data_IF_659869304428
#
_entry.id   IF_659869304428
#
_cell.length_a   1.000
_cell.length_b   1.000
_cell.length_c   1.000
_cell.angle_alpha   90.00
_cell.angle_beta   90.00
_cell.angle_gamma   90.00
#
_symmetry.space_group_name_H-M   'P 1'
#
loop_
_entity.id
_entity.type
_entity.pdbx_description
1 polymer ?
#
# COMPACT_ATOMS: atom_id res chain seq x y z
N UNK A 1 -21.81 27.38 -6.85
CA UNK A 1 -19.88 26.72 -6.54
C UNK A 1 -20.89 25.12 -6.64
N UNK A 2 -20.54 24.68 -7.43
CA UNK A 2 -20.57 23.20 -7.50
C UNK A 2 -19.40 22.45 -6.52
N UNK A 3 -20.30 21.75 -5.54
CA UNK A 3 -19.37 21.22 -4.82
C UNK A 3 -19.34 19.57 -5.82
N UNK A 4 -18.06 19.40 -6.27
CA UNK A 4 -18.21 18.10 -7.25
C UNK A 4 -17.52 16.76 -6.29
N UNK A 5 -18.50 16.12 -6.04
CA UNK A 5 -18.49 15.29 -5.06
C UNK A 5 -16.69 14.84 -4.81
N UNK A 6 -16.42 15.07 -3.67
CA UNK A 6 -14.86 14.76 -3.29
C UNK A 6 -14.75 12.70 -3.88
N UNK A 7 -13.22 12.88 -4.35
CA UNK A 7 -13.18 11.15 -4.78
C UNK A 7 -12.56 10.30 -3.59
N UNK A 8 -12.47 9.61 -4.01
CA UNK A 8 -11.84 8.56 -2.42
C UNK A 8 -11.00 8.99 -2.18
N UNK A 9 -9.73 8.71 -3.22
CA UNK A 9 -8.23 9.94 -3.22
C UNK A 9 -8.38 10.91 -2.84
N UNK A 10 -9.52 11.64 -2.87
CA UNK A 10 -9.39 13.55 -2.13
C UNK A 10 -9.35 13.02 -0.73
N UNK A 11 -10.78 12.73 -0.27
CA UNK A 11 -11.22 11.68 1.09
C UNK A 11 -9.83 11.30 2.16
N UNK A 12 -9.12 10.16 1.24
CA UNK A 12 -7.74 9.86 2.12
C UNK A 12 -6.72 10.93 2.10
N UNK A 13 -6.28 11.42 0.96
CA UNK A 13 -5.54 12.57 1.03
C UNK A 13 -5.89 13.47 1.89
N UNK A 14 -6.85 14.04 2.69
CA UNK A 14 -7.69 15.33 3.41
C UNK A 14 -7.14 14.53 5.13
N UNK A 15 -7.70 13.62 5.08
CA UNK A 15 -7.24 12.66 6.17
C UNK A 15 -6.13 12.08 6.96
N UNK A 16 -5.35 11.60 5.60
CA UNK A 16 -3.98 11.79 6.07
C UNK A 16 -3.03 13.09 6.33
N UNK A 17 -3.28 13.87 6.07
CA UNK A 17 -3.11 15.11 6.58
C UNK A 17 -3.39 15.65 7.34
N UNK A 18 -4.78 15.64 7.77
CA UNK A 18 -5.34 16.04 8.80
C UNK A 18 -5.11 15.01 10.65
N UNK A 19 -4.54 14.08 10.09
CA UNK A 19 -4.07 12.70 10.77
C UNK A 19 -2.85 13.50 11.36
N UNK A 20 -1.87 13.32 10.17
CA UNK A 20 -0.49 13.66 10.57
C UNK A 20 -0.54 15.24 11.78
N UNK A 21 -0.92 16.02 11.28
CA UNK A 21 -0.71 17.30 12.33
C UNK A 21 -1.46 16.87 13.70
N UNK A 22 -1.76 15.67 14.34
CA UNK A 22 -1.75 15.16 15.35
C UNK A 22 -1.23 14.29 16.03
N UNK A 23 -0.66 13.13 15.42
CA UNK A 23 0.38 11.94 15.46
C UNK A 23 1.94 12.02 15.41
N UNK A 24 2.31 11.46 16.43
CA UNK A 24 3.57 11.53 16.40
C UNK A 24 4.30 10.22 15.33
N UNK A 25 3.70 9.37 14.89
CA UNK A 25 3.66 8.23 13.80
C UNK A 25 3.26 8.48 12.81
N UNK A 26 3.73 8.96 11.51
CA UNK A 26 3.26 9.04 10.00
C UNK A 26 2.54 7.88 9.56
N UNK A 27 3.20 6.64 9.79
CA UNK A 27 2.61 5.15 9.48
C UNK A 27 0.89 4.87 10.24
N UNK A 28 0.77 5.22 11.95
CA UNK A 28 -0.17 5.30 12.11
C UNK A 28 -1.48 6.14 11.62
N UNK A 29 -0.86 7.53 11.46
CA UNK A 29 -1.65 8.35 10.79
C UNK A 29 -1.99 7.98 9.46
N UNK A 30 -1.52 7.26 8.63
CA UNK A 30 -1.70 6.31 7.30
C UNK A 30 -2.68 5.32 6.89
N UNK A 31 -2.36 4.77 8.02
CA UNK A 31 -3.08 3.30 8.49
C UNK A 31 -4.56 3.44 8.87
N UNK A 32 -4.76 4.91 9.66
CA UNK A 32 -5.88 5.09 10.21
C UNK A 32 -6.71 5.92 9.17
N UNK A 33 -6.20 6.69 8.56
CA UNK A 33 -6.53 7.87 7.41
C UNK A 33 -7.18 6.74 6.41
N UNK A 34 -6.30 5.74 5.75
CA UNK A 34 -6.76 4.96 4.49
C UNK A 34 -8.03 3.84 5.16
N UNK A 35 -7.71 3.14 6.22
CA UNK A 35 -8.61 2.24 7.01
C UNK A 35 -10.30 2.74 7.15
N UNK A 36 -10.28 4.40 7.92
CA UNK A 36 -11.27 5.31 7.48
C UNK A 36 -12.29 5.17 6.75
N UNK A 37 -11.56 5.69 5.51
CA UNK A 37 -12.43 5.67 4.11
C UNK A 37 -12.21 4.36 3.62
N UNK A 38 -11.72 3.89 3.44
CA UNK A 38 -12.05 2.55 2.48
C UNK A 38 -12.77 1.42 3.18
N UNK A 39 -12.89 1.76 4.77
CA UNK A 39 -13.53 0.28 4.66
C UNK A 39 -15.01 0.71 4.66
N UNK A 40 -15.28 1.99 4.95
CA UNK A 40 -16.94 2.81 4.38
C UNK A 40 -16.64 2.04 2.94
N UNK A 41 -16.07 2.36 1.62
CA UNK A 41 -16.27 2.30 0.63
C UNK A 41 -16.33 1.08 -0.18
N UNK A 42 -15.73 -0.11 1.06
CA UNK A 42 -15.42 -1.39 0.64
C UNK A 42 -17.14 -2.15 0.87
N UNK A 43 -17.94 -1.73 1.57
CA UNK A 43 -19.56 -1.65 2.14
C UNK A 43 -20.16 -2.09 0.82
N UNK A 44 -19.72 -1.21 -0.24
CA UNK A 44 -20.47 -0.98 -1.73
C UNK A 44 -20.65 -2.31 -2.44
N UNK A 45 -21.87 -1.82 -3.42
CA UNK A 45 -21.17 -2.85 -4.37
C UNK A 45 -20.28 -2.43 -5.89
N UNK A 46 -19.37 -1.73 -5.41
CA UNK A 46 -18.37 -1.28 -6.69
C UNK A 46 -17.25 -1.99 -6.52
N UNK A 47 -16.40 -2.01 -7.41
CA UNK A 47 -14.85 -2.99 -7.64
C UNK A 47 -14.21 -2.26 -6.36
N UNK A 48 -14.32 -3.42 -5.55
CA UNK A 48 -13.08 -3.51 -4.47
C UNK A 48 -11.36 -2.97 -4.62
N UNK A 49 -11.43 -3.73 -5.86
CA UNK A 49 -10.00 -3.10 -6.43
C UNK A 49 -10.23 -1.70 -6.81
N UNK A 50 -10.79 -1.06 -8.04
CA UNK A 50 -10.73 -0.05 -8.19
C UNK A 50 -10.88 1.21 -6.67
N UNK A 51 -11.79 0.83 -5.52
CA UNK A 51 -11.96 2.10 -4.53
C UNK A 51 -10.52 1.55 -3.39
N UNK A 52 -9.76 0.01 -3.85
CA UNK A 52 -8.08 0.09 -2.83
C UNK A 52 -7.08 0.75 -3.68
N UNK A 53 -6.87 0.90 -5.24
CA UNK A 53 -6.49 2.04 -5.78
C UNK A 53 -6.88 2.88 -5.75
N UNK A 54 -8.27 4.01 -5.50
CA UNK A 54 -8.38 5.42 -5.59
C UNK A 54 -8.03 5.77 -3.99
N UNK A 55 -7.94 4.81 -2.89
CA UNK A 55 -7.21 4.83 -1.45
C UNK A 55 -6.07 5.28 -1.43
N UNK A 56 -5.13 4.50 -2.16
CA UNK A 56 -3.93 4.15 -2.32
C UNK A 56 -3.03 5.63 -3.08
N UNK A 57 -3.95 5.56 -4.18
CA UNK A 57 -3.59 7.48 -4.76
C UNK A 57 -3.65 8.20 -3.68
N UNK A 58 -4.79 8.43 -2.81
CA UNK A 58 -4.70 9.64 -1.70
C UNK A 58 -3.32 9.56 -1.31
N UNK A 59 -3.13 8.36 -0.74
CA UNK A 59 -2.06 8.30 0.31
C UNK A 59 -0.42 8.71 -0.45
N UNK A 60 -0.52 8.41 -2.17
CA UNK A 60 0.79 8.88 -2.62
C UNK A 60 0.69 10.59 -2.82
N UNK A 61 -0.60 11.05 -3.18
CA UNK A 61 -0.84 12.41 -3.20
C UNK A 61 -0.51 13.14 -2.06
N UNK A 62 -0.89 12.44 -1.29
CA UNK A 62 -0.12 13.24 0.59
C UNK A 62 0.93 13.10 0.78
N UNK A 63 1.82 12.56 0.13
CA UNK A 63 3.08 12.80 0.00
C UNK A 63 3.98 13.68 -0.76
N UNK A 64 3.09 14.05 -1.89
CA UNK A 64 3.60 15.06 -3.26
C UNK A 64 3.66 16.52 -2.35
N UNK A 65 2.33 16.57 -0.91
CA UNK A 65 2.30 17.92 -0.51
C UNK A 65 3.44 18.35 0.81
N UNK A 66 4.46 16.97 0.89
CA UNK A 66 5.22 17.11 1.69
C UNK A 66 5.51 16.81 2.76
N UNK A 67 3.66 16.26 3.40
CA UNK A 67 3.43 15.85 5.14
C UNK A 67 4.23 14.56 5.20
N UNK A 68 5.08 13.70 4.95
CA UNK A 68 5.46 12.70 4.82
C UNK A 68 6.31 11.64 4.33
N UNK A 69 7.45 10.89 4.42
CA UNK A 69 8.20 10.21 3.74
C UNK A 69 7.31 8.70 3.72
N UNK A 70 7.52 8.52 1.93
CA UNK A 70 6.64 7.64 1.57
C UNK A 70 7.01 6.03 1.87
N UNK A 71 7.60 5.58 2.33
CA UNK A 71 7.65 4.69 3.29
C UNK A 71 6.98 4.80 4.35
N UNK A 72 6.58 5.53 5.18
CA UNK A 72 5.57 5.52 6.10
C UNK A 72 4.21 5.20 5.70
N UNK A 73 4.25 6.29 4.83
CA UNK A 73 2.57 5.91 3.91
C UNK A 73 2.25 4.64 3.21
N UNK A 74 3.22 4.04 2.59
CA UNK A 74 3.39 2.65 1.98
C UNK A 74 3.02 2.04 3.35
N UNK A 75 3.90 1.62 4.39
CA UNK A 75 3.31 0.92 5.43
C UNK A 75 2.33 1.23 6.18
N UNK A 76 1.87 2.24 6.54
CA UNK A 76 0.27 2.39 7.14
C UNK A 76 -0.51 2.02 6.13
N UNK A 77 -0.30 2.78 4.53
CA UNK A 77 -1.58 1.88 3.98
C UNK A 77 -1.67 0.44 4.02
N UNK A 78 -0.56 -0.34 3.69
CA UNK A 78 -0.62 -1.53 3.87
C UNK A 78 -1.46 -1.75 5.40
N UNK A 79 -1.45 -1.45 6.34
CA UNK A 79 -1.52 -1.82 7.41
C UNK A 79 -3.20 -1.29 7.17
N UNK A 80 -4.08 -0.38 6.25
CA UNK A 80 -5.00 -0.16 6.78
C UNK A 80 -5.72 -0.37 5.96
N UNK A 81 -5.56 -1.03 4.75
CA UNK A 81 -6.00 -2.29 3.76
C UNK A 81 -6.37 -3.47 4.14
N UNK A 82 -5.12 -3.78 5.00
CA UNK A 82 -5.54 -5.28 5.73
C UNK A 82 -6.46 -5.30 6.90
N UNK A 83 -6.88 -4.20 7.58
CA UNK A 83 -7.88 -4.26 8.42
C UNK A 83 -9.38 -4.02 7.72
N UNK A 84 -9.45 -3.02 6.67
CA UNK A 84 -10.01 -2.97 6.07
C UNK A 84 -11.02 -4.28 5.26
N UNK A 85 -9.91 -4.91 4.81
CA UNK A 85 -10.33 -6.45 3.91
C UNK A 85 -11.09 -7.42 4.90
N UNK A 86 -9.86 -7.29 6.11
CA UNK A 86 -10.34 -8.43 7.18
C UNK A 86 -11.77 -8.23 7.89
N UNK A 87 -11.83 -6.87 7.90
CA UNK A 87 -13.54 -6.24 8.35
C UNK A 87 -14.47 -6.33 7.42
N UNK A 88 -13.97 -6.60 6.41
CA UNK A 88 -15.05 -6.35 4.93
C UNK A 88 -15.44 -8.19 4.43
N UNK A 89 -14.52 -9.22 5.35
CA UNK A 89 -14.61 -10.15 4.76
C UNK A 89 -13.80 -10.65 3.12
N UNK A 90 -13.13 -9.44 3.03
CA UNK A 90 -12.87 -9.56 1.72
C UNK A 90 -11.10 -10.80 2.00
N UNK A 91 -10.67 -10.47 0.40
CA UNK A 91 -9.59 -11.37 0.63
C UNK A 91 -8.14 -10.27 0.64
N UNK A 92 -7.45 -10.07 2.17
CA UNK A 92 -6.28 -9.19 1.83
C UNK A 92 -4.94 -8.96 1.36
N UNK A 93 -4.86 -10.23 0.74
CA UNK A 93 -3.75 -10.67 -0.34
C UNK A 93 -3.74 -10.40 -1.48
N UNK A 94 -5.23 -9.98 -2.34
CA UNK A 94 -5.96 -9.68 -3.61
C UNK A 94 -5.93 -7.53 -3.52
N UNK A 95 -6.15 -7.46 -2.07
CA UNK A 95 -6.17 -5.80 -2.04
C UNK A 95 -4.72 -4.95 -2.01
N UNK A 96 -4.08 -5.96 -1.01
CA UNK A 96 -2.24 -5.51 -0.68
C UNK A 96 -1.83 -5.72 -2.25
N UNK A 97 -2.08 -6.61 -3.30
CA UNK A 97 -1.51 -6.71 -4.48
C UNK A 97 -1.71 -5.37 -5.41
N UNK A 98 -3.11 -5.01 -5.11
CA UNK A 98 -3.68 -3.82 -5.83
C UNK A 98 -2.97 -2.57 -4.88
N UNK A 99 -2.74 -2.17 -3.57
CA UNK A 99 -2.57 -1.21 -2.88
C UNK A 99 -0.99 -0.99 -3.64
N UNK A 100 0.02 -2.05 -3.24
CA UNK A 100 1.98 -2.11 -3.80
C UNK A 100 1.51 -1.60 -5.19
N UNK A 101 0.93 -2.20 -6.51
CA UNK A 101 1.07 -1.72 -7.75
C UNK A 101 0.77 -0.40 -7.93
N UNK A 102 -0.87 0.05 -7.61
CA UNK A 102 -1.21 1.53 -7.66
C UNK A 102 0.13 2.36 -6.72
N UNK A 103 0.35 2.25 -5.58
CA UNK A 103 1.52 2.94 -5.14
C UNK A 103 2.59 3.42 -5.80
N UNK A 104 3.11 2.05 -6.22
CA UNK A 104 4.61 2.21 -6.76
C UNK A 104 4.14 2.79 -8.19
N UNK A 105 3.82 2.68 -8.77
CA UNK A 105 3.02 3.33 -10.53
C UNK A 105 3.53 4.85 -9.92
N UNK A 106 1.99 5.37 -9.17
CA UNK A 106 2.56 6.60 -8.63
C UNK A 106 3.26 7.80 -8.00
N UNK A 107 4.17 6.49 -7.24
CA UNK A 107 5.81 7.20 -6.95
C UNK A 107 6.56 7.41 -8.21
N UNK A 108 6.64 6.51 -8.97
CA UNK A 108 7.51 6.38 -10.54
C UNK A 108 6.96 7.53 -11.30
N UNK A 109 5.66 7.63 -11.54
CA UNK A 109 5.21 8.95 -11.94
C UNK A 109 5.66 10.49 -11.41
N UNK A 110 5.60 10.24 -10.09
CA UNK A 110 5.83 11.31 -9.67
C UNK A 110 7.49 11.64 -9.69
N UNK A 111 8.61 10.78 -9.91
CA UNK A 111 9.56 10.82 -9.80
C UNK A 111 10.23 10.25 -8.23
N UNK A 112 9.18 9.59 -7.81
CA UNK A 112 9.83 9.22 -5.70
C UNK A 112 10.12 7.82 -5.88
N UNK A 113 10.49 7.71 -4.84
CA UNK A 113 11.21 6.23 -4.32
C UNK A 113 10.11 4.96 -4.60
N UNK A 114 9.81 4.39 -5.36
CA UNK A 114 8.72 3.59 -5.48
C UNK A 114 9.56 2.33 -5.13
N UNK A 115 10.71 2.06 -4.70
CA UNK A 115 11.64 0.72 -3.78
C UNK A 115 11.23 0.75 -2.41
N UNK A 116 10.79 2.47 -2.00
CA UNK A 116 10.82 2.84 -0.38
C UNK A 116 9.49 2.04 -0.33
N UNK A 117 8.34 2.53 -1.50
CA UNK A 117 7.54 1.55 -1.32
C UNK A 117 6.92 0.43 -1.52
N UNK A 118 7.25 -0.24 -2.35
CA UNK A 118 7.64 -1.64 -2.34
C UNK A 118 8.45 -3.03 -0.81
N UNK A 119 8.98 -2.11 -0.53
CA UNK A 119 9.63 -2.54 1.28
C UNK A 119 8.65 -1.87 2.43
N UNK A 120 7.76 -0.61 2.08
CA UNK A 120 6.84 -0.48 3.45
C UNK A 120 5.57 -0.83 3.14
N UNK A 121 5.09 -1.14 2.25
CA UNK A 121 3.73 -2.33 1.99
C UNK A 121 4.02 -3.75 2.32
N UNK A 122 5.43 -3.84 1.95
CA UNK A 122 6.00 -5.60 2.48
C UNK A 122 5.98 -5.44 4.17
N UNK A 123 6.63 -4.79 4.70
CA UNK A 123 6.50 -4.58 5.93
C UNK A 123 5.05 -4.06 6.80
N UNK A 124 4.55 -3.43 6.23
CA UNK A 124 2.94 -3.04 6.84
C UNK A 124 1.84 -4.49 6.64
N UNK A 125 2.00 -5.06 5.53
CA UNK A 125 1.60 -6.48 5.39
C UNK A 125 1.88 -7.25 6.43
N UNK A 126 3.15 -7.63 6.72
CA UNK A 126 3.80 -8.45 8.15
C UNK A 126 3.29 -8.02 9.10
N UNK A 127 3.29 -6.55 9.46
CA UNK A 127 2.65 -6.17 10.79
C UNK A 127 1.34 -6.46 10.74
N UNK A 128 0.38 -6.24 10.00
CA UNK A 128 -1.49 -6.38 9.98
C UNK A 128 -1.38 -7.72 10.30
N UNK A 129 -0.59 -8.49 9.46
CA UNK A 129 -0.78 -10.02 9.76
C UNK A 129 -0.61 -10.62 11.00
N UNK A 130 1.04 -10.58 11.83
CA UNK A 130 1.10 -10.59 13.16
C UNK A 130 -0.08 -10.28 14.04
N UNK A 131 -0.75 -8.74 13.68
CA UNK A 131 -1.69 -7.97 14.73
C UNK A 131 -3.11 -9.01 14.28
N UNK A 132 -3.30 -9.16 13.27
CA UNK A 132 -4.51 -9.68 12.79
C UNK A 132 -4.44 -11.99 13.42
N UNK A 133 -3.41 -12.06 13.65
CA UNK A 133 -3.46 -13.76 13.45
C UNK A 133 -3.62 -14.17 12.16
N UNK A 134 -3.03 -13.11 10.90
CA UNK A 134 -2.90 -13.99 9.58
C UNK A 134 -1.90 -14.30 8.92
N UNK A 135 -1.64 -15.42 8.02
CA UNK A 135 -0.42 -16.19 7.47
C UNK A 135 0.43 -15.11 6.68
N UNK A 136 1.20 -14.95 7.58
CA UNK A 136 2.64 -13.80 7.27
C UNK A 136 3.15 -14.03 5.70
N UNK A 137 3.32 -15.10 5.59
CA UNK A 137 4.34 -15.64 4.38
C UNK A 137 3.56 -15.96 3.36
N UNK A 138 1.89 -16.11 3.23
CA UNK A 138 0.94 -15.52 2.32
C UNK A 138 0.91 -13.89 1.78
N UNK A 139 0.10 -13.41 2.78
CA UNK A 139 0.38 -11.74 2.40
C UNK A 139 1.55 -11.21 1.84
N UNK A 140 2.69 -11.41 2.25
CA UNK A 140 4.21 -11.40 2.18
C UNK A 140 4.18 -11.37 0.70
N UNK A 141 4.30 -13.09 0.35
CA UNK A 141 4.39 -13.40 -1.02
C UNK A 141 3.54 -12.73 -2.11
N UNK A 142 2.41 -12.11 -1.55
CA UNK A 142 1.61 -12.30 -2.41
C UNK A 142 1.88 -10.51 -2.98
N UNK A 143 2.26 -9.42 -2.03
CA UNK A 143 2.97 -8.32 -2.19
C UNK A 143 4.04 -8.43 -2.33
N UNK A 144 5.27 -9.40 -2.61
CA UNK A 144 6.49 -9.25 -3.01
C UNK A 144 6.20 -9.56 -4.43
N UNK A 145 5.74 -10.99 -5.35
CA UNK A 145 5.09 -10.95 -6.30
C UNK A 145 4.61 -9.75 -7.29
N UNK A 146 3.23 -9.02 -6.93
CA UNK A 146 3.02 -8.09 -7.34
C UNK A 146 3.88 -7.07 -7.47
N UNK A 147 4.98 -6.71 -6.57
CA UNK A 147 6.04 -5.70 -6.46
C UNK A 147 6.93 -5.86 -7.64
N UNK A 148 7.18 -7.28 -7.79
CA UNK A 148 7.89 -7.40 -8.85
C UNK A 148 7.77 -7.30 -10.37
N UNK A 149 6.22 -7.65 -10.33
CA UNK A 149 5.35 -7.98 -11.77
C UNK A 149 5.53 -6.24 -11.77
N UNK A 150 5.14 -5.39 -11.24
CA UNK A 150 5.02 -3.80 -11.58
C UNK A 150 6.10 -3.27 -11.67
N UNK A 151 7.20 -3.97 -11.24
CA UNK A 151 8.61 -3.18 -11.54
C UNK A 151 9.16 -3.51 -12.76
N UNK A 152 8.74 -4.90 -13.19
CA UNK A 152 9.27 -5.39 -14.59
C UNK A 152 7.99 -4.03 -15.70
N UNK A 153 7.24 -3.77 -15.39
CA UNK A 153 6.17 -3.07 -16.24
C UNK A 153 7.18 -1.82 -16.03
N UNK A 154 7.33 -1.14 -15.22
CA UNK A 154 8.00 0.36 -15.08
C UNK A 154 9.63 0.36 -15.56
N UNK A 155 10.19 -1.32 -15.81
CA UNK A 155 11.45 -1.06 -16.54
C UNK A 155 12.76 -1.93 -15.56
N UNK A 156 13.56 -2.39 -16.57
CA UNK A 156 15.11 -3.43 -16.11
C UNK A 156 15.45 -3.02 -14.99
N UNK A 157 15.55 -1.68 -14.60
CA UNK A 157 16.10 -0.15 -13.26
C UNK A 157 15.62 -1.02 -12.27
N UNK A 158 14.03 -0.80 -12.30
CA UNK A 158 13.70 -0.85 -11.28
C UNK A 158 12.91 -2.08 -11.04
N UNK A 159 13.02 -3.13 -11.94
CA UNK A 159 13.25 -4.87 -11.18
C UNK A 159 14.37 -4.74 -10.42
N UNK A 160 15.26 -4.84 -10.92
CA UNK A 160 16.93 -4.57 -10.40
C UNK A 160 17.01 -3.97 -8.52
N UNK A 161 16.13 -3.53 -8.79
CA UNK A 161 16.11 -2.67 -7.36
C UNK A 161 14.69 -3.01 -6.36
N UNK A 162 13.86 -3.56 -6.99
CA UNK A 162 12.86 -4.20 -5.83
C UNK A 162 13.32 -5.99 -5.77
N UNK A 163 13.69 -6.39 -6.62
CA UNK A 163 14.44 -7.69 -6.64
C UNK A 163 15.62 -7.63 -5.42
N UNK A 164 16.15 -7.47 -5.39
CA UNK A 164 17.23 -6.65 -4.15
C UNK A 164 16.21 -6.30 -2.97
N UNK A 165 15.66 -5.77 -2.98
CA UNK A 165 14.89 -5.37 -1.26
C UNK A 165 13.98 -7.02 -1.30
N UNK A 166 13.16 -7.69 -2.20
CA UNK A 166 12.48 -8.43 -1.62
C UNK A 166 13.16 -10.23 -0.98
N UNK A 167 15.25 -9.99 -1.88
CA UNK A 167 15.37 -11.43 -1.66
C UNK A 167 16.57 -10.87 -0.17
N UNK A 168 15.92 -9.79 0.26
CA UNK A 168 16.50 -10.00 2.07
C UNK A 168 15.39 -10.16 3.02
N UNK A 169 15.52 -10.80 4.20
CA UNK A 169 14.85 -11.12 5.03
C UNK A 169 14.08 -9.65 5.05
N UNK A 170 12.54 -9.52 5.16
CA UNK A 170 11.49 -8.74 5.55
C UNK A 170 10.97 -8.71 6.86
N UNK A 171 11.13 -8.05 8.10
CA UNK A 171 11.34 -8.57 9.40
C UNK A 171 11.30 -9.70 9.71
N UNK A 172 12.81 -10.20 9.62
CA UNK A 172 12.74 -11.82 9.73
C UNK A 172 12.17 -12.97 8.81
N UNK A 173 11.34 -12.85 7.73
CA UNK A 173 10.62 -13.65 7.08
C UNK A 173 11.67 -13.04 5.59
N UNK A 174 12.23 -15.03 5.01
CA UNK A 174 11.80 -14.74 3.17
C UNK A 174 11.13 -15.10 2.80
N UNK A 175 11.01 -14.92 1.57
CA UNK A 175 9.81 -15.40 0.60
C UNK A 175 10.04 -16.24 -0.51
N UNK A 176 9.56 -17.81 -0.55
CA UNK A 176 9.49 -18.33 -1.72
C UNK A 176 9.28 -18.03 -3.14
N UNK A 177 9.69 -17.02 -3.78
CA UNK A 177 9.77 -16.44 -4.72
C UNK A 177 9.48 -16.90 -6.06
N UNK A 178 8.66 -16.94 -7.15
CA UNK A 178 9.06 -17.72 -8.41
C UNK A 178 10.40 -17.72 -8.98
N UNK A 179 10.90 -18.65 -8.79
CA UNK A 179 12.43 -17.77 -9.92
C UNK A 179 12.16 -17.33 -11.42
N UNK A 180 10.80 -17.44 -11.83
CA UNK A 180 10.73 -17.44 -13.02
C UNK A 180 10.64 -15.60 -13.19
N UNK A 181 10.51 -14.98 -11.99
CA UNK A 181 10.72 -13.62 -11.22
C UNK A 181 11.81 -13.28 -11.05
N UNK A 182 12.43 -14.16 -10.23
CA UNK A 182 13.87 -13.73 -10.18
C UNK A 182 15.07 -14.09 -11.46
N UNK A 183 14.69 -14.10 -12.21
CA UNK A 183 15.12 -14.35 -13.82
C UNK A 183 17.03 -13.96 -13.81
#
# INVERSE_FOLDING_TARGET
MSDSPSTLCDSVCAAAQSSAAGHSDATDAAAQALYGQLFGALGGEADHAEQTSEACAGLVLANKKGAFFLWHLARGGAIGVTHAAVGRQLDPAELLSVCVRRMMIDADGQGADFGAVAQGVLEGALMAARELGLHEATLGLAVAVAALETAADIGPAALVKVRRIVNRPIMGREFDIPSSLLG
#
